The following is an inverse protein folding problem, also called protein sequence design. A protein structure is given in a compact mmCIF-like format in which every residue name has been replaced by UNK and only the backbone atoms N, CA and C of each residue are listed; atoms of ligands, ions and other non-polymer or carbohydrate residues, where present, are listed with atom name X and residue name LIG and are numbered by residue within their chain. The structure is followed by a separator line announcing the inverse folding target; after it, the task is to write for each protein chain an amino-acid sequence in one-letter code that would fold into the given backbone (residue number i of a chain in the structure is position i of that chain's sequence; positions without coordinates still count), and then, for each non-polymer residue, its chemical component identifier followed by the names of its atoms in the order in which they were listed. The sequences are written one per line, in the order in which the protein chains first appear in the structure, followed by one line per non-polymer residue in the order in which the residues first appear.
data_IF_499719734803
#
_entry.id   IF_499719734803
#
_cell.length_a   1.000
_cell.length_b   1.000
_cell.length_c   1.000
_cell.angle_alpha   90.00
_cell.angle_beta   90.00
_cell.angle_gamma   90.00
#
_symmetry.space_group_name_H-M   'P 1'
#
loop_
_entity.id
_entity.type
_entity.pdbx_description
1 polymer ?
#
# COMPACT_ATOMS: atom_id res chain seq x y z
N UNK A 1 6.34 11.47 -33.22
CA UNK A 1 5.78 10.51 -32.21
C UNK A 1 4.14 9.93 -32.86
N UNK A 2 3.96 9.68 -34.38
CA UNK A 2 2.75 8.49 -34.35
C UNK A 2 3.13 7.13 -35.07
N UNK A 3 4.38 7.18 -34.62
CA UNK A 3 4.67 5.44 -35.10
C UNK A 3 4.92 4.64 -34.12
N UNK A 4 4.99 5.17 -32.60
CA UNK A 4 4.57 4.63 -31.65
C UNK A 4 3.31 3.48 -31.24
N UNK A 5 2.30 4.11 -31.58
CA UNK A 5 1.28 3.63 -31.46
C UNK A 5 1.05 2.82 -32.03
N UNK A 6 1.48 3.21 -33.81
CA UNK A 6 1.31 1.84 -34.87
C UNK A 6 1.74 0.71 -34.60
N UNK A 7 2.73 0.95 -34.27
CA UNK A 7 3.95 -0.80 -34.10
C UNK A 7 3.87 -1.09 -32.72
N UNK A 8 3.07 -0.89 -31.81
CA UNK A 8 2.79 -1.29 -30.46
C UNK A 8 1.63 -2.65 -30.51
N UNK A 9 2.47 -3.95 -29.95
CA UNK A 9 1.83 -4.83 -30.10
C UNK A 9 0.49 -4.63 -29.12
N UNK A 10 -0.93 -4.89 -29.80
CA UNK A 10 -1.64 -4.46 -28.33
C UNK A 10 -1.65 -5.79 -27.24
N UNK A 11 -1.05 -6.75 -27.87
CA UNK A 11 -1.20 -8.19 -26.91
C UNK A 11 -0.29 -7.73 -25.70
N UNK A 12 1.43 -7.12 -26.04
CA UNK A 12 1.87 -6.59 -25.33
C UNK A 12 1.32 -5.43 -23.85
N UNK A 13 0.04 -4.56 -24.42
CA UNK A 13 -0.17 -3.66 -23.39
C UNK A 13 -0.68 -4.27 -22.06
N UNK A 14 0.10 -3.91 -21.00
CA UNK A 14 -0.54 -3.91 -19.88
C UNK A 14 -1.98 -3.57 -19.85
N UNK A 15 -3.06 -3.13 -19.45
CA UNK A 15 -4.14 -2.52 -18.80
C UNK A 15 -4.48 -2.60 -17.73
N UNK A 16 -3.83 -1.59 -16.53
CA UNK A 16 -4.58 -1.90 -15.31
C UNK A 16 -5.59 -1.26 -14.38
N UNK A 17 -6.57 -1.26 -13.98
CA UNK A 17 -7.44 -0.26 -13.32
C UNK A 17 -6.30 0.20 -11.81
N UNK A 18 -6.04 1.49 -12.10
CA UNK A 18 -5.30 2.00 -11.20
C UNK A 18 -6.34 3.37 -10.49
N UNK A 19 -6.35 3.10 -8.95
CA UNK A 19 -6.92 4.35 -8.34
C UNK A 19 -6.10 4.30 -6.98
N UNK A 20 -5.56 5.62 -6.53
CA UNK A 20 -5.18 5.86 -5.52
C UNK A 20 -6.25 6.12 -4.65
N UNK A 21 -6.06 5.19 -3.36
CA UNK A 21 -7.74 5.43 -2.28
C UNK A 21 -7.04 5.98 -0.92
N UNK A 22 -8.05 6.78 -0.88
CA UNK A 22 -7.52 7.58 0.60
C UNK A 22 -7.22 6.47 1.78
N UNK A 23 -6.16 6.99 2.78
CA UNK A 23 -6.07 5.69 3.54
C UNK A 23 -6.96 5.28 4.39
N UNK A 24 -7.49 4.01 4.61
CA UNK A 24 -8.43 3.68 5.90
C UNK A 24 -7.90 3.67 7.19
N UNK A 25 -8.90 4.24 7.81
CA UNK A 25 -8.51 4.34 9.36
C UNK A 25 -8.36 3.20 10.27
N UNK A 26 -7.29 3.15 10.81
CA UNK A 26 -7.94 1.75 11.80
C UNK A 26 -8.80 1.94 12.56
N UNK A 27 -9.63 0.87 13.23
CA UNK A 27 -10.82 0.74 14.06
C UNK A 27 -10.46 0.36 15.41
N UNK A 28 -10.45 0.25 16.70
CA UNK A 28 -10.40 -0.43 17.62
C UNK A 28 -9.15 -1.17 17.85
N UNK A 29 -9.08 -2.75 18.13
CA UNK A 29 -7.70 -3.33 17.69
C UNK A 29 -7.95 -4.15 16.13
N UNK A 30 -8.53 -3.16 15.27
CA UNK A 30 -8.16 -3.81 14.17
C UNK A 30 -7.30 -2.86 13.40
N UNK A 31 -6.63 -3.24 12.69
CA UNK A 31 -5.32 -2.65 11.92
C UNK A 31 -5.19 -3.00 10.09
N UNK A 32 -5.17 -2.10 9.81
CA UNK A 32 -5.23 -2.40 8.37
C UNK A 32 -3.57 -1.99 7.26
N UNK A 33 -3.39 -2.82 7.12
CA UNK A 33 -1.97 -2.29 6.15
C UNK A 33 -1.69 -2.71 4.64
N UNK A 34 -0.82 -2.40 4.37
CA UNK A 34 -0.93 -2.69 2.53
C UNK A 34 -2.27 -2.18 1.74
N UNK A 35 -2.64 -3.12 0.63
CA UNK A 35 -3.93 -2.92 0.04
C UNK A 35 -4.64 -2.59 0.41
N UNK A 36 -5.15 -3.43 1.98
CA UNK A 36 -6.68 -2.85 2.94
C UNK A 36 -6.42 -1.56 3.55
N UNK A 37 -5.23 -0.65 3.45
CA UNK A 37 -4.87 0.38 3.72
C UNK A 37 -4.68 1.07 3.03
N UNK A 38 -4.15 1.13 2.06
CA UNK A 38 -3.36 2.50 0.97
C UNK A 38 -3.48 1.62 -0.53
N UNK A 39 -4.26 1.19 -1.38
CA UNK A 39 -3.83 0.92 -2.51
C UNK A 39 -3.43 2.17 -3.32
N UNK A 40 -2.60 1.74 -4.19
CA UNK A 40 -2.01 2.85 -4.65
C UNK A 40 -1.98 2.03 -6.17
N UNK A 41 -1.80 3.11 -6.93
CA UNK A 41 -1.74 2.91 -8.69
C UNK A 41 0.34 2.23 -8.90
N UNK A 42 0.41 1.04 -9.67
CA UNK A 42 1.49 0.36 -9.68
C UNK A 42 2.50 1.67 -10.28
N UNK A 43 2.14 2.12 -10.86
CA UNK A 43 3.05 3.04 -11.50
C UNK A 43 4.58 3.71 -10.86
N UNK A 44 4.58 3.62 -9.39
CA UNK A 44 5.65 4.02 -8.80
C UNK A 44 6.05 3.27 -8.30
N UNK A 45 5.45 2.08 -8.55
CA UNK A 45 6.05 0.45 -8.53
C UNK A 45 6.64 0.07 -6.96
N UNK A 46 6.15 0.84 -5.79
CA UNK A 46 6.53 0.63 -4.58
C UNK A 46 5.41 0.11 -3.44
N UNK A 47 4.54 -0.03 -3.79
CA UNK A 47 3.39 -0.64 -2.95
C UNK A 47 3.38 -1.83 -2.08
N UNK A 48 4.17 -2.92 -2.91
CA UNK A 48 5.19 -4.23 -2.17
C UNK A 48 5.95 -3.18 -0.35
N UNK A 49 6.65 -2.74 -1.59
CA UNK A 49 7.74 -2.00 -0.24
C UNK A 49 7.26 -1.53 0.60
N UNK A 50 5.91 -0.70 0.00
CA UNK A 50 5.23 0.24 1.73
C UNK A 50 4.45 -0.87 2.34
N UNK A 51 4.15 -1.73 1.96
CA UNK A 51 3.04 -2.73 2.66
C UNK A 51 4.03 -3.39 3.36
N UNK A 52 5.33 -4.04 3.36
CA UNK A 52 5.84 -4.26 4.41
C UNK A 52 6.49 -3.72 5.20
N UNK A 53 6.83 -2.49 4.91
CA UNK A 53 7.47 -1.26 5.99
C UNK A 53 6.23 -1.29 7.09
N UNK A 54 5.02 -1.18 6.29
CA UNK A 54 3.78 -1.11 7.39
C UNK A 54 3.71 -2.71 8.60
N UNK A 55 4.04 -3.81 8.05
CA UNK A 55 4.09 -4.63 9.26
C UNK A 55 5.57 -5.18 9.92
N UNK A 56 6.74 -4.52 9.18
CA UNK A 56 7.66 -4.00 10.15
C UNK A 56 6.94 -3.26 11.16
N UNK A 57 7.03 -2.05 11.06
CA UNK A 57 6.57 -0.57 11.75
C UNK A 57 5.44 -0.92 12.78
N UNK A 58 4.53 -1.60 11.97
CA UNK A 58 3.42 -2.45 13.29
C UNK A 58 4.14 -3.36 14.82
N UNK A 59 4.87 -4.67 13.47
CA UNK A 59 5.39 -5.18 14.56
C UNK A 59 6.75 -4.39 15.99
N UNK A 60 7.39 -3.54 15.16
CA UNK A 60 8.22 -2.50 16.49
C UNK A 60 7.28 -2.07 17.40
N UNK A 61 5.96 -1.57 17.38
CA UNK A 61 5.06 -0.50 17.79
C UNK A 61 4.64 -1.99 19.03
N UNK A 62 4.32 -2.86 18.55
CA UNK A 62 3.91 -3.92 19.36
C UNK A 62 5.10 -4.50 20.28
N UNK A 63 5.97 -4.64 20.10
CA UNK A 63 7.34 -4.90 20.54
C UNK A 63 7.77 -3.96 21.77
N UNK A 64 7.95 -2.63 21.46
CA UNK A 64 8.31 -1.76 22.42
C UNK A 64 7.62 -1.43 23.39
N UNK A 65 6.37 -1.11 22.81
CA UNK A 65 4.94 -0.25 23.89
C UNK A 65 5.04 -1.28 24.82
N UNK A 66 3.96 -0.18 25.56
CA UNK A 66 3.70 -0.73 27.00
C UNK A 66 2.46 -1.43 27.40
N UNK A 67 1.71 -1.05 26.04
CA UNK A 67 0.40 -1.86 25.78
C UNK A 67 -0.36 -2.05 24.90
N UNK A 68 -1.06 -2.70 24.32
CA UNK A 68 -1.56 -2.65 23.05
C UNK A 68 -2.24 -1.40 22.65
N UNK A 69 -3.27 -0.62 23.23
CA UNK A 69 -3.71 0.89 22.93
C UNK A 69 -2.48 1.84 22.69
N UNK A 70 -1.27 1.98 22.98
CA UNK A 70 -0.41 2.66 23.14
C UNK A 70 0.10 2.32 21.97
N UNK A 71 0.42 0.72 21.82
CA UNK A 71 1.38 0.31 20.43
C UNK A 71 0.41 0.70 19.07
N UNK A 72 -1.05 0.75 19.18
CA UNK A 72 -1.67 0.95 18.03
C UNK A 72 -1.92 2.86 17.64
N UNK A 73 -1.51 2.85 18.83
CA UNK A 73 -1.76 4.78 18.65
C UNK A 73 -0.15 5.37 18.11
N UNK A 74 0.54 4.49 18.04
CA UNK A 74 2.02 4.96 17.66
C UNK A 74 1.99 4.62 16.90
N UNK A 75 1.68 3.28 15.90
CA UNK A 75 2.04 2.97 14.18
C UNK A 75 0.85 3.81 13.65
N UNK A 76 -0.79 4.16 14.15
CA UNK A 76 -1.67 5.03 13.55
C UNK A 76 -1.04 6.89 12.75
#
# INVERSE_FOLDING_TARGET
MPTLFKETLRSSVAVFNAKDMTPFRNHGSVIFIGDAQHAMSPFAGNGANMAIMDGYQLADQLVHAKDLTTAIQSYD
#
